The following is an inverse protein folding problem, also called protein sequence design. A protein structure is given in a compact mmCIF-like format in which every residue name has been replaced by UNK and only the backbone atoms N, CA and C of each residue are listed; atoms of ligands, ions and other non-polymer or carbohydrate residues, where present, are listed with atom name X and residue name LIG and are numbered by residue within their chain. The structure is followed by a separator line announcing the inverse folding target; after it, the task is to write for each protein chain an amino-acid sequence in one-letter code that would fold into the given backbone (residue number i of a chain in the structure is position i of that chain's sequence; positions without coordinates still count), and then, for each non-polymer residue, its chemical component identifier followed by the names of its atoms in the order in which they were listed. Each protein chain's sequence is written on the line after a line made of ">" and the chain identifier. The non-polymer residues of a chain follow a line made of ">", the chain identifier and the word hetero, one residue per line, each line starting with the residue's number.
data_IF_238085864791
#
_entry.id   IF_238085864791
#
_cell.length_a   1.000
_cell.length_b   1.000
_cell.length_c   1.000
_cell.angle_alpha   90.00
_cell.angle_beta   90.00
_cell.angle_gamma   90.00
#
_symmetry.space_group_name_H-M   'P 1'
#
loop_
_entity.id
_entity.type
_entity.pdbx_description
1 polymer ?
#
# COMPACT_ATOMS: atom_id res chain seq x y z
N UNK A 1 6.65 10.80 -28.28
CA UNK A 1 7.32 12.03 -27.57
C UNK A 1 7.42 11.59 -26.77
N UNK A 2 9.01 11.86 -26.48
CA UNK A 2 9.89 11.41 -25.07
C UNK A 2 9.16 12.75 -24.44
N UNK A 3 8.94 12.56 -22.92
CA UNK A 3 8.81 13.33 -21.95
C UNK A 3 9.21 12.95 -20.81
N UNK A 4 11.07 13.33 -21.54
CA UNK A 4 11.85 12.85 -20.20
C UNK A 4 11.78 14.09 -19.53
N UNK A 5 11.48 13.39 -17.95
CA UNK A 5 11.46 14.20 -16.61
C UNK A 5 12.80 14.38 -16.43
N UNK A 6 13.92 14.96 -17.30
CA UNK A 6 14.98 15.15 -16.68
C UNK A 6 15.40 15.83 -15.27
N UNK A 7 14.17 17.21 -15.66
CA UNK A 7 14.66 17.87 -14.32
C UNK A 7 13.56 18.12 -14.05
N UNK A 8 13.27 18.41 -12.42
CA UNK A 8 12.14 18.67 -11.86
C UNK A 8 11.91 20.27 -12.07
N UNK A 9 10.55 20.69 -12.70
CA UNK A 9 10.27 22.02 -12.70
C UNK A 9 10.43 22.73 -10.63
N UNK A 10 10.94 23.90 -10.95
CA UNK A 10 11.12 24.79 -10.11
C UNK A 10 10.19 24.68 -8.81
N UNK A 11 8.62 25.11 -9.97
CA UNK A 11 7.38 25.32 -8.92
C UNK A 11 6.91 24.14 -8.52
N UNK A 12 7.61 22.74 -8.74
CA UNK A 12 7.11 21.23 -7.96
C UNK A 12 8.03 21.60 -6.96
N UNK A 13 9.76 22.05 -6.62
CA UNK A 13 10.09 22.09 -5.92
C UNK A 13 9.99 22.57 -4.57
N UNK A 14 8.99 23.75 -4.93
CA UNK A 14 8.37 24.29 -3.59
C UNK A 14 6.81 24.46 -3.19
N UNK A 15 6.73 24.73 -2.28
CA UNK A 15 5.31 25.06 -1.75
C UNK A 15 4.82 26.49 -2.12
N UNK A 16 3.63 26.62 -1.99
CA UNK A 16 2.87 28.10 -2.26
C UNK A 16 2.98 29.06 -1.55
N UNK A 17 3.93 28.20 -0.42
CA UNK A 17 4.66 29.64 0.37
C UNK A 17 5.89 29.59 0.84
N UNK A 18 6.50 29.45 -0.62
CA UNK A 18 7.76 29.82 -1.26
C UNK A 18 8.94 28.81 0.19
N UNK A 19 8.39 27.45 0.79
CA UNK A 19 9.37 26.42 1.93
C UNK A 19 9.47 24.97 0.51
N UNK A 20 10.63 24.47 0.80
CA UNK A 20 11.26 23.14 0.25
C UNK A 20 10.20 22.37 0.13
N UNK A 21 9.41 21.85 -0.91
CA UNK A 21 8.59 20.65 -1.26
C UNK A 21 9.01 19.18 -1.51
N UNK A 22 10.27 19.88 -2.40
CA UNK A 22 11.05 18.40 -3.47
C UNK A 22 12.07 17.83 -2.14
N UNK A 23 12.40 16.66 -1.18
CA UNK A 23 13.22 16.15 -0.52
C UNK A 23 13.90 15.49 -0.57
N UNK A 24 13.38 14.51 -1.89
CA UNK A 24 14.92 13.90 -2.03
C UNK A 24 14.85 13.44 -4.08
N UNK A 25 15.80 13.28 -4.57
CA UNK A 25 15.67 12.95 -6.01
C UNK A 25 16.73 11.86 -6.35
N UNK A 26 16.97 10.66 -6.17
CA UNK A 26 18.17 9.95 -6.54
C UNK A 26 19.15 10.28 -7.91
N UNK A 27 18.24 11.36 -8.69
CA UNK A 27 18.57 11.49 -10.14
C UNK A 27 18.04 10.73 -11.56
N UNK A 28 18.71 10.74 -12.43
CA UNK A 28 18.07 10.52 -13.48
C UNK A 28 18.28 8.59 -13.75
N UNK A 29 17.79 8.27 -14.36
CA UNK A 29 17.66 6.73 -14.95
C UNK A 29 16.37 5.69 -14.49
N UNK A 30 16.11 4.75 -14.46
CA UNK A 30 15.25 4.14 -14.50
C UNK A 30 14.99 3.46 -13.12
N UNK A 31 15.56 3.65 -12.03
CA UNK A 31 15.17 3.44 -10.55
C UNK A 31 14.80 4.83 -9.82
N UNK A 32 14.61 5.70 -10.58
CA UNK A 32 14.85 7.26 -10.14
C UNK A 32 13.88 6.95 -8.92
N UNK A 33 13.75 7.38 -7.77
CA UNK A 33 12.76 7.49 -6.92
C UNK A 33 12.64 9.43 -6.32
N UNK A 34 11.99 9.94 -6.47
CA UNK A 34 11.63 11.26 -6.00
C UNK A 34 11.06 11.42 -4.19
N UNK A 35 10.97 12.49 -3.69
CA UNK A 35 9.95 12.36 -2.54
C UNK A 35 9.55 13.81 -2.49
N UNK A 36 8.35 14.03 -2.26
CA UNK A 36 8.03 15.20 -1.90
C UNK A 36 7.35 15.82 -0.33
N UNK A 37 7.48 16.06 0.32
CA UNK A 37 6.90 16.51 1.75
C UNK A 37 7.57 17.75 2.09
N UNK A 38 6.46 18.51 2.88
CA UNK A 38 6.83 19.94 3.33
C UNK A 38 7.46 19.74 4.93
N UNK A 39 8.56 20.52 5.73
CA UNK A 39 8.81 20.08 7.29
C UNK A 39 7.75 20.08 7.45
N UNK A 40 6.18 20.43 7.90
CA UNK A 40 5.04 19.92 8.58
C UNK A 40 4.80 19.05 8.37
N UNK A 41 5.10 18.59 7.24
CA UNK A 41 4.33 17.09 6.74
C UNK A 41 5.62 15.51 7.45
N UNK A 42 7.12 16.55 7.63
CA UNK A 42 8.04 15.73 7.83
C UNK A 42 7.63 15.31 8.74
N UNK A 43 7.34 16.08 9.93
CA UNK A 43 7.21 16.54 11.23
C UNK A 43 6.25 15.35 11.67
N UNK A 44 4.77 15.32 10.86
CA UNK A 44 3.91 14.47 11.34
C UNK A 44 4.13 13.20 11.20
N UNK A 45 4.89 12.89 9.73
CA UNK A 45 5.29 11.87 9.71
C UNK A 45 5.99 11.18 11.06
N UNK A 46 6.75 11.71 11.23
CA UNK A 46 7.99 11.36 12.69
C UNK A 46 7.18 11.26 13.82
N UNK A 47 6.28 12.13 14.16
CA UNK A 47 5.42 11.69 15.54
C UNK A 47 4.14 11.00 15.23
N UNK A 48 3.85 10.15 14.02
CA UNK A 48 2.58 9.81 14.03
C UNK A 48 2.45 8.77 14.22
N UNK A 49 1.45 8.14 15.43
CA UNK A 49 1.25 7.21 15.54
C UNK A 49 0.59 5.80 14.63
N UNK A 50 0.00 6.20 13.89
CA UNK A 50 -0.68 5.73 12.89
C UNK A 50 -0.82 6.08 11.77
N UNK A 51 -0.18 5.22 10.57
CA UNK A 51 0.61 5.26 9.60
C UNK A 51 -0.72 4.38 8.61
N UNK A 52 -1.09 5.49 7.21
CA UNK A 52 -1.81 4.64 6.20
C UNK A 52 -0.92 4.77 5.03
N UNK A 53 -0.53 3.68 4.18
CA UNK A 53 0.06 4.07 3.01
C UNK A 53 -0.79 3.30 1.84
N UNK A 54 -0.47 3.67 0.87
CA UNK A 54 -1.24 3.42 -0.24
C UNK A 54 -0.33 3.98 -1.60
N UNK A 55 -0.23 2.70 -2.49
CA UNK A 55 -0.13 3.09 -4.28
C UNK A 55 -0.97 3.37 -4.72
N UNK A 56 -1.05 4.67 -5.76
CA UNK A 56 -2.13 5.32 -6.86
C UNK A 56 -1.10 4.97 -8.35
N UNK A 57 -1.89 4.62 -9.30
CA UNK A 57 -1.18 4.62 -10.50
C UNK A 57 -2.15 5.58 -11.41
N UNK A 58 -3.51 6.02 -11.13
CA UNK A 58 -4.06 6.85 -12.07
C UNK A 58 -3.31 7.89 -12.29
N UNK A 59 -2.43 8.57 -11.73
CA UNK A 59 -1.98 10.06 -11.54
C UNK A 59 -0.38 9.85 -12.03
N UNK A 60 -0.10 8.55 -12.20
CA UNK A 60 1.93 8.46 -12.42
C UNK A 60 1.92 8.87 -13.40
N UNK A 61 3.57 10.44 -13.91
CA UNK A 61 3.87 10.40 -15.03
C UNK A 61 4.37 9.35 -15.52
N UNK A 62 4.39 9.05 -16.86
CA UNK A 62 4.51 7.36 -17.86
C UNK A 62 5.78 7.22 -17.30
N UNK A 63 7.53 7.97 -16.95
CA UNK A 63 8.22 7.47 -16.25
C UNK A 63 8.24 6.98 -14.96
N UNK A 64 7.36 6.98 -14.21
CA UNK A 64 7.38 6.14 -12.81
C UNK A 64 5.90 5.09 -13.02
N UNK A 65 5.99 4.19 -12.54
CA UNK A 65 5.20 2.96 -12.03
C UNK A 65 3.96 3.31 -11.12
N UNK A 66 4.48 4.15 -10.26
CA UNK A 66 3.33 4.51 -9.19
C UNK A 66 3.75 5.92 -8.61
N UNK A 67 2.67 6.56 -7.89
CA UNK A 67 2.48 7.43 -7.13
C UNK A 67 2.21 6.74 -6.25
N UNK A 68 3.43 6.99 -4.56
CA UNK A 68 3.00 6.20 -3.25
C UNK A 68 2.53 7.14 -2.25
N UNK A 69 1.99 7.30 -1.74
CA UNK A 69 1.09 8.54 -0.53
C UNK A 69 1.11 7.64 0.64
N UNK A 70 1.40 8.61 1.50
CA UNK A 70 1.49 8.29 2.55
C UNK A 70 0.98 9.09 3.45
N UNK A 71 0.06 8.65 4.55
CA UNK A 71 -0.75 9.25 4.89
C UNK A 71 -0.54 9.08 7.00
N UNK A 72 -0.83 10.17 7.63
CA UNK A 72 -0.57 9.94 9.27
C UNK A 72 -1.99 10.09 9.62
N UNK A 73 -2.54 9.47 10.17
CA UNK A 73 -4.20 10.01 11.60
C UNK A 73 -3.29 11.34 12.49
N UNK A 74 -4.04 11.95 12.48
CA UNK A 74 -3.69 13.18 13.60
C UNK A 74 -5.19 14.00 13.84
N UNK A 75 -5.12 13.89 15.20
CA UNK A 75 -7.07 14.19 15.89
C UNK A 75 -7.81 14.06 14.69
N UNK A 76 -8.15 12.78 14.71
CA UNK A 76 -9.28 11.73 13.66
C UNK A 76 -9.07 12.81 12.58
N UNK A 77 -8.52 13.39 11.61
CA UNK A 77 -8.29 13.61 10.11
C UNK A 77 -6.73 12.87 9.93
N UNK A 78 -7.08 12.33 8.74
CA UNK A 78 -6.26 11.81 7.40
C UNK A 78 -5.46 13.02 6.64
N UNK A 79 -4.17 12.88 7.36
CA UNK A 79 -3.44 13.83 6.42
C UNK A 79 -2.65 13.66 5.59
N UNK A 80 -2.08 13.89 4.20
CA UNK A 80 -1.08 13.49 3.41
C UNK A 80 0.29 13.92 4.20
N UNK A 81 1.35 13.13 4.03
CA UNK A 81 2.28 13.28 4.76
C UNK A 81 3.69 13.42 4.20
N UNK A 82 3.39 12.53 2.90
CA UNK A 82 4.73 12.20 2.04
C UNK A 82 4.11 11.12 0.57
N UNK A 83 4.42 11.91 -0.62
CA UNK A 83 3.86 11.50 -1.89
C UNK A 83 5.46 11.68 -2.66
N UNK A 84 5.99 10.21 -3.02
CA UNK A 84 6.73 9.35 -3.47
C UNK A 84 7.07 9.14 -4.81
N UNK A 85 7.69 9.48 -5.75
CA UNK A 85 7.14 8.61 -7.60
C UNK A 85 8.08 7.89 -7.09
N UNK A 86 7.75 6.24 -7.64
CA UNK A 86 8.39 4.89 -7.46
C UNK A 86 8.64 4.56 -9.01
N UNK A 87 9.66 3.85 -9.28
CA UNK A 87 9.91 3.60 -10.89
C UNK A 87 9.33 1.70 -10.87
N UNK A 88 9.10 1.15 -9.66
CA UNK A 88 8.75 -0.14 -9.76
C UNK A 88 7.80 -0.65 -8.10
N UNK A 89 7.47 -1.62 -8.22
CA UNK A 89 6.82 -2.03 -6.97
C UNK A 89 7.57 -3.19 -5.94
N UNK A 90 9.11 -3.27 -6.35
CA UNK A 90 10.00 -4.18 -5.52
C UNK A 90 10.24 -3.62 -4.23
N UNK A 91 10.07 -5.01 -3.65
CA UNK A 91 10.73 -4.51 -2.22
C UNK A 91 12.47 -3.72 -2.02
N UNK A 92 13.05 -3.87 -2.77
CA UNK A 92 13.95 -3.04 -3.09
C UNK A 92 13.61 -1.49 -2.95
N UNK A 93 12.57 -0.92 -3.96
CA UNK A 93 12.30 0.15 -4.44
C UNK A 93 11.62 0.43 -3.15
N UNK A 94 11.07 -0.08 -2.06
CA UNK A 94 10.19 0.55 -1.46
C UNK A 94 11.41 0.34 0.45
N UNK A 95 12.31 -0.58 0.43
CA UNK A 95 13.39 -0.28 1.21
C UNK A 95 14.06 1.05 1.08
N UNK A 96 14.29 1.27 -0.59
CA UNK A 96 15.37 2.47 -0.54
C UNK A 96 14.12 4.03 0.00
N UNK A 97 13.02 3.79 -0.29
CA UNK A 97 12.06 4.84 0.25
C UNK A 97 11.96 4.96 1.38
N UNK A 98 11.70 3.97 2.32
CA UNK A 98 11.73 3.93 3.75
C UNK A 98 13.33 4.21 4.53
N UNK A 99 14.11 3.85 3.64
CA UNK A 99 15.93 4.19 4.74
C UNK A 99 15.77 6.10 4.18
N UNK A 100 15.42 6.14 2.78
CA UNK A 100 15.49 7.93 2.83
C UNK A 100 14.59 8.26 3.71
N UNK A 101 13.41 8.08 3.91
CA UNK A 101 12.53 9.03 4.83
C UNK A 101 13.26 8.54 6.35
N UNK A 102 13.76 7.33 6.53
CA UNK A 102 14.10 7.76 8.30
C UNK A 102 15.70 8.28 8.38
N UNK A 103 16.06 8.60 7.19
CA UNK A 103 17.05 9.89 7.19
C UNK A 103 16.63 11.56 7.34
N UNK A 104 15.22 11.86 6.75
CA UNK A 104 14.89 12.77 6.98
C UNK A 104 13.85 13.02 7.99
N UNK A 105 13.36 11.44 9.09
CA UNK A 105 12.68 11.66 9.73
C UNK A 105 13.50 10.68 10.87
N UNK A 106 14.95 11.08 11.75
CA UNK A 106 15.04 9.95 12.30
C UNK A 106 14.71 9.23 13.29
N UNK A 107 13.81 9.86 14.03
CA UNK A 107 13.11 9.36 15.22
C UNK A 107 11.80 9.23 14.64
N UNK A 108 11.33 8.78 13.23
CA UNK A 108 10.17 8.07 12.68
C UNK A 108 9.86 6.88 13.61
N UNK A 109 8.69 6.17 13.97
CA UNK A 109 8.35 4.73 14.89
C UNK A 109 6.93 4.84 14.95
N UNK A 110 6.07 4.69 13.95
CA UNK A 110 4.43 4.47 14.51
C UNK A 110 4.43 3.16 14.66
N UNK A 111 2.59 3.27 15.61
CA UNK A 111 2.29 2.24 16.60
C UNK A 111 1.65 1.79 15.11
N UNK A 112 1.53 1.89 13.93
CA UNK A 112 0.42 1.32 13.63
C UNK A 112 0.91 1.21 11.75
N UNK A 113 0.67 0.26 11.20
CA UNK A 113 0.91 1.06 9.61
C UNK A 113 0.18 -0.08 8.95
N UNK A 114 -1.06 0.48 8.60
CA UNK A 114 -2.21 0.03 7.41
C UNK A 114 -1.79 0.24 5.85
N UNK A 115 -1.87 -1.19 5.19
CA UNK A 115 -1.37 -1.37 3.76
C UNK A 115 -1.99 -2.20 3.12
N UNK A 116 -1.55 -1.93 1.56
CA UNK A 116 -2.56 -3.36 1.12
C UNK A 116 -2.05 -4.03 1.31
N UNK A 117 -2.18 -5.58 1.02
CA UNK A 117 -1.81 -6.97 1.16
C UNK A 117 -1.26 -6.71 0.07
N UNK A 118 0.12 -6.47 -0.25
CA UNK A 118 1.40 -6.25 -1.04
C UNK A 118 2.58 -6.94 -0.07
N UNK A 119 3.05 -8.20 -0.54
CA UNK A 119 4.74 -9.23 -0.07
C UNK A 119 5.73 -7.70 0.05
N UNK A 120 5.80 -7.42 -0.89
CA UNK A 120 7.14 -6.09 -1.54
C UNK A 120 7.31 -5.06 -0.38
N UNK A 121 6.50 -4.30 -0.11
CA UNK A 121 6.09 -3.62 0.57
C UNK A 121 5.68 -3.91 2.12
N UNK A 122 5.07 -4.86 2.37
CA UNK A 122 4.97 -5.44 4.06
C UNK A 122 6.29 -6.11 4.26
N UNK A 123 6.89 -6.41 3.47
CA UNK A 123 8.20 -7.15 3.91
C UNK A 123 9.07 -5.72 4.24
N UNK A 124 9.12 -4.93 3.10
CA UNK A 124 10.13 -3.30 3.44
C UNK A 124 9.57 -3.05 4.98
N UNK A 125 8.65 -2.51 5.27
CA UNK A 125 7.74 -1.92 6.68
C UNK A 125 8.20 -2.97 7.33
N UNK A 126 8.11 -4.14 7.78
CA UNK A 126 8.34 -5.73 8.44
C UNK A 126 9.84 -5.53 9.06
N UNK A 127 10.69 -5.37 7.71
CA UNK A 127 12.07 -5.44 8.23
C UNK A 127 12.46 -4.24 9.36
N UNK A 128 12.11 -2.86 9.00
CA UNK A 128 12.02 -1.56 9.19
C UNK A 128 11.52 -1.24 11.18
N UNK A 129 10.22 -1.72 11.06
CA UNK A 129 9.33 -1.59 12.23
C UNK A 129 8.86 -2.70 13.10
N UNK A 130 8.96 -3.77 12.25
CA UNK A 130 8.90 -4.92 13.61
C UNK A 130 10.67 -5.51 13.82
N UNK A 131 11.27 -6.37 12.95
CA UNK A 131 12.49 -6.69 12.95
C UNK A 131 13.64 -5.69 13.52
N UNK A 132 13.81 -4.91 13.41
CA UNK A 132 14.62 -3.77 14.15
C UNK A 132 14.09 -3.17 15.20
N UNK A 133 12.67 -2.83 15.51
CA UNK A 133 12.21 -1.92 16.58
C UNK A 133 11.22 -3.10 17.43
N UNK A 134 10.80 -3.73 16.73
CA UNK A 134 9.62 -4.03 17.62
C UNK A 134 8.46 -3.77 18.07
N UNK A 135 8.13 -2.29 17.83
CA UNK A 135 7.38 -1.67 18.16
C UNK A 135 6.31 -0.90 17.45
N UNK A 136 5.82 -1.70 16.65
CA UNK A 136 4.91 -1.31 15.06
C UNK A 136 4.37 -2.63 15.21
N UNK A 137 2.70 -2.13 14.76
CA UNK A 137 1.82 -3.69 14.07
C UNK A 137 2.28 -2.98 12.63
N UNK A 138 1.98 -4.43 11.56
CA UNK A 138 1.38 -4.26 10.11
C UNK A 138 0.23 -4.45 10.50
N UNK A 139 -0.12 -4.17 9.29
CA UNK A 139 -2.42 -4.51 8.96
C UNK A 139 -2.35 -4.32 7.51
N UNK A 140 -3.22 -5.41 6.92
CA UNK A 140 -3.66 -5.11 5.56
C UNK A 140 -4.98 -4.45 5.70
N UNK A 141 -5.37 -3.02 4.41
CA UNK A 141 -6.34 -2.62 4.35
C UNK A 141 -7.52 -3.40 4.13
N UNK A 142 -8.48 -3.84 4.88
CA UNK A 142 -9.68 -5.13 4.48
C UNK A 142 -10.34 -4.33 3.15
N UNK A 143 -10.86 -3.32 3.54
CA UNK A 143 -11.65 -2.08 2.29
C UNK A 143 -10.43 -2.49 0.98
N UNK A 144 -9.36 -2.64 0.60
CA UNK A 144 -8.80 -2.81 -0.64
C UNK A 144 -8.68 -4.42 -0.86
N UNK A 145 -8.47 -5.20 0.50
CA UNK A 145 -9.12 -6.62 -0.07
C UNK A 145 -10.24 -6.78 -0.80
N UNK A 146 -11.43 -6.38 -0.16
CA UNK A 146 -12.70 -6.60 -0.34
C UNK A 146 -12.78 -5.69 -2.06
N UNK A 147 -12.66 -5.04 -2.40
CA UNK A 147 -12.16 -4.56 -3.48
C UNK A 147 -11.72 -5.28 -4.54
N UNK A 148 -10.18 -5.68 -4.37
CA UNK A 148 -9.83 -6.58 -5.06
C UNK A 148 -10.68 -8.10 -5.02
N UNK A 149 -10.99 -8.60 -4.22
CA UNK A 149 -11.98 -9.53 -4.61
C UNK A 149 -13.00 -9.45 -5.42
N UNK A 150 -13.61 -7.86 -4.82
CA UNK A 150 -14.85 -8.00 -6.01
C UNK A 150 -14.35 -7.34 -7.39
N UNK A 151 -13.22 -6.71 -7.48
CA UNK A 151 -12.91 -7.17 -9.13
C UNK A 151 -12.15 -8.50 -9.85
N UNK A 152 -12.21 -9.46 -8.89
CA UNK A 152 -11.85 -10.38 -9.01
C UNK A 152 -13.12 -11.28 -9.34
N UNK A 153 -13.81 -11.32 -8.68
CA UNK A 153 -15.16 -11.39 -9.17
C UNK A 153 -15.66 -11.03 -10.52
N UNK A 154 -15.45 -9.74 -10.86
CA UNK A 154 -16.11 -9.39 -11.94
C UNK A 154 -15.10 -9.91 -13.63
N UNK A 155 -13.81 -9.87 -13.24
CA UNK A 155 -12.68 -10.57 -14.04
C UNK A 155 -13.81 -12.35 -14.51
N UNK A 156 -13.75 -12.81 -13.39
CA UNK A 156 -14.01 -14.44 -13.81
C UNK A 156 -15.42 -14.62 -14.15
N UNK A 157 -16.35 -12.98 -14.44
CA UNK A 157 -17.75 -13.06 -14.80
C UNK A 157 -18.71 -13.73 -14.12
N UNK A 158 -18.18 -13.73 -12.50
CA UNK A 158 -19.01 -14.05 -11.33
C UNK A 158 -20.11 -13.04 -11.15
N UNK A 159 -19.92 -11.85 -11.66
CA UNK A 159 -20.73 -10.74 -11.44
C UNK A 159 -22.68 -11.06 -10.77
N UNK A 160 -22.89 -11.44 -12.15
CA UNK A 160 -24.37 -11.66 -12.25
C UNK A 160 -24.46 -12.58 -10.71
N UNK A 161 -24.05 -13.93 -10.74
CA UNK A 161 -23.60 -14.45 -9.64
C UNK A 161 -24.04 -13.96 -8.23
N UNK A 162 -22.97 -13.06 -8.09
CA UNK A 162 -22.73 -12.51 -6.49
C UNK A 162 -23.45 -11.27 -6.44
N UNK A 163 -24.58 -10.49 -7.58
CA UNK A 163 -25.33 -9.78 -7.52
C UNK A 163 -26.99 -10.42 -6.88
N UNK A 164 -27.01 -10.88 -7.66
CA UNK A 164 -28.51 -12.55 -7.30
C UNK A 164 -28.58 -13.10 -7.19
N UNK A 165 -27.52 -13.76 -6.81
CA UNK A 165 -27.65 -15.12 -5.74
C UNK A 165 -26.68 -14.55 -4.28
N UNK A 166 -27.54 -14.73 -2.72
CA UNK A 166 -27.16 -14.13 -1.54
C UNK A 166 -26.30 -15.20 -1.53
N UNK A 167 -26.70 -16.65 -1.52
CA UNK A 167 -25.99 -17.95 -0.74
C UNK A 167 -24.65 -17.68 -1.63
N UNK A 168 -24.39 -17.47 -2.88
CA UNK A 168 -23.29 -17.03 -3.87
C UNK A 168 -22.10 -15.99 -3.30
N UNK A 169 -23.05 -14.58 -2.79
CA UNK A 169 -22.43 -13.43 -2.20
C UNK A 169 -21.77 -14.16 -1.00
N UNK A 170 -22.77 -14.61 0.16
CA UNK A 170 -21.76 -15.53 1.40
C UNK A 170 -20.93 -16.77 1.08
N UNK A 171 -20.66 -16.94 0.26
CA UNK A 171 -19.72 -17.73 0.12
C UNK A 171 -18.43 -16.89 -0.20
N UNK A 172 -18.32 -15.98 -1.43
CA UNK A 172 -17.38 -15.16 -1.60
C UNK A 172 -17.29 -13.92 -0.54
N UNK A 173 -17.96 -13.72 0.73
CA UNK A 173 -17.58 -12.67 1.91
C UNK A 173 -16.87 -14.10 3.03
N UNK A 174 -17.02 -15.35 2.69
CA UNK A 174 -16.72 -16.43 3.44
C UNK A 174 -14.89 -16.30 2.92
N UNK A 175 -14.90 -16.35 1.72
CA UNK A 175 -13.00 -16.68 1.38
C UNK A 175 -12.60 -14.79 1.65
N UNK A 176 -13.65 -13.71 1.75
CA UNK A 176 -12.74 -12.18 2.56
C UNK A 176 -12.76 -12.51 4.04
N UNK A 177 -13.22 -13.41 4.43
CA UNK A 177 -13.69 -13.30 6.20
C UNK A 177 -12.27 -14.22 6.50
N UNK A 178 -11.40 -14.82 5.87
CA UNK A 178 -10.26 -15.63 5.87
C UNK A 178 -9.03 -14.37 6.60
N UNK A 179 -9.46 -13.29 6.07
CA UNK A 179 -8.17 -12.04 6.66
C UNK A 179 -8.50 -12.06 8.31
N UNK A 180 -9.42 -12.61 9.01
CA UNK A 180 -10.20 -12.32 10.20
C UNK A 180 -9.53 -13.72 11.19
N UNK A 181 -9.20 -14.50 10.41
CA UNK A 181 -8.78 -15.79 11.31
C UNK A 181 -7.89 -15.60 12.08
N UNK A 182 -7.17 -16.41 12.64
CA UNK A 182 -5.63 -16.12 13.81
C UNK A 182 -4.53 -17.02 12.68
N UNK A 183 -3.49 -16.64 12.58
CA UNK A 183 -2.66 -16.80 11.41
C UNK A 183 -2.37 -18.00 11.49
N UNK A 184 -2.58 -18.97 12.68
CA UNK A 184 -2.50 -20.51 12.79
C UNK A 184 -3.53 -21.39 12.07
N UNK A 185 -4.35 -20.48 12.32
CA UNK A 185 -6.33 -21.40 11.82
C UNK A 185 -6.42 -21.11 10.01
N UNK A 186 -5.86 -20.24 9.64
CA UNK A 186 -5.54 -19.30 8.36
C UNK A 186 -5.63 -20.49 7.10
N UNK A 187 -4.72 -21.52 7.53
CA UNK A 187 -4.53 -22.33 7.00
C UNK A 187 -5.45 -23.65 6.62
N UNK A 188 -6.29 -24.08 7.87
CA UNK A 188 -7.56 -24.84 7.62
C UNK A 188 -8.62 -24.24 7.42
N UNK A 189 -8.41 -23.08 7.88
CA UNK A 189 -9.64 -22.10 7.22
C UNK A 189 -9.73 -22.29 5.94
N UNK A 190 -8.71 -21.78 5.14
CA UNK A 190 -8.39 -21.92 3.72
C UNK A 190 -8.55 -23.03 3.23
N UNK A 191 -8.67 -24.70 3.61
CA UNK A 191 -8.96 -26.25 3.17
C UNK A 191 -10.26 -26.18 3.81
N UNK A 192 -10.79 -25.59 4.67
CA UNK A 192 -12.29 -25.93 4.68
C UNK A 192 -13.18 -25.39 3.84
N UNK A 193 -12.43 -24.22 3.60
CA UNK A 193 -13.47 -23.70 2.10
C UNK A 193 -13.19 -23.87 0.93
N UNK A 194 -11.87 -24.52 0.48
CA UNK A 194 -11.93 -25.09 -0.54
C UNK A 194 -12.67 -26.49 -0.85
N UNK A 195 -12.64 -27.66 0.26
CA UNK A 195 -13.55 -28.22 0.34
C UNK A 195 -15.29 -27.73 0.45
N UNK A 196 -15.76 -26.71 0.99
CA UNK A 196 -17.40 -26.61 0.75
C UNK A 196 -17.62 -25.43 0.03
N UNK A 197 -16.56 -24.70 -0.56
CA UNK A 197 -17.43 -24.14 -1.73
C UNK A 197 -17.37 -24.96 -3.30
N UNK A 198 -18.50 -24.49 -4.03
CA UNK A 198 -18.84 -24.32 -5.28
C UNK A 198 -17.15 -24.43 -6.14
N UNK A 199 -17.35 -25.60 -7.29
CA UNK A 199 -15.63 -25.31 -7.51
C UNK A 199 -15.22 -23.86 -8.76
N UNK A 200 -16.40 -23.40 -9.03
CA UNK A 200 -16.65 -22.14 -9.53
C UNK A 200 -16.02 -20.83 -9.17
N UNK A 201 -15.93 -20.99 -7.43
CA UNK A 201 -15.25 -20.32 -6.48
C UNK A 201 -13.67 -20.64 -6.60
N UNK A 202 -13.29 -21.74 -6.35
CA UNK A 202 -11.84 -22.33 -6.50
C UNK A 202 -10.69 -21.29 -7.24
N UNK A 203 -11.67 -20.35 -8.16
CA UNK A 203 -10.14 -19.41 -8.90
C UNK A 203 -10.06 -18.39 -8.29
N UNK A 204 -11.22 -18.08 -7.34
CA UNK A 204 -11.25 -16.70 -6.59
C UNK A 204 -10.47 -17.02 -4.96
N UNK A 205 -10.33 -17.80 -4.65
CA UNK A 205 -10.14 -18.55 -3.53
C UNK A 205 -8.59 -18.92 -4.03
N UNK A 206 -7.96 -19.21 -4.78
CA UNK A 206 -6.71 -19.51 -5.51
C UNK A 206 -6.30 -18.00 -5.04
N UNK A 207 -6.86 -16.95 -6.17
CA UNK A 207 -6.58 -15.52 -6.11
C UNK A 207 -6.15 -14.84 -4.75
N UNK A 208 -7.09 -15.50 -3.73
CA UNK A 208 -6.39 -14.98 -2.35
C UNK A 208 -5.55 -15.11 -1.89
N UNK A 209 -5.07 -16.54 -2.02
CA UNK A 209 -3.85 -17.39 -1.66
C UNK A 209 -2.46 -16.34 -2.07
N UNK A 210 -2.40 -15.93 -2.99
CA UNK A 210 -2.00 -15.36 -4.12
C UNK A 210 -1.67 -13.87 -3.32
N UNK A 211 -2.45 -13.41 -2.70
CA UNK A 211 -2.82 -12.18 -2.42
C UNK A 211 -1.44 -11.96 -1.06
#
# INVERSE_FOLDING_TARGET
>A
HDKTFDQIPDQLSTTKRNTVFLRYDSGSGNDRIIIFSSTEQLQLLENGEELLVDGTFKVSPSIFYQLYAMHVVYRNAVLPVVFALLPNKTEQTYRRLINKLSELCPSWNPKSIMMDFEKPVMNAFAEKFITTTNQSTISGCFFHLQQSIQRKVQELGLKTNYEQDPVFAHHVNKIAALAFLPLNDVGQGFDDLFNSLPPILHPLLNYFEDT
#
